data_IF_256867224413
#
_entry.id   IF_256867224413
#
_cell.length_a   1.000
_cell.length_b   1.000
_cell.length_c   1.000
_cell.angle_alpha   90.00
_cell.angle_beta   90.00
_cell.angle_gamma   90.00
#
_symmetry.space_group_name_H-M   'P 1'
#
loop_
_entity.id
_entity.type
_entity.pdbx_description
1 polymer ?
#
# COMPACT_ATOMS: atom_id res chain seq x y z
N UNK A 1 -0.44 26.15 -14.51
CA UNK A 1 -0.42 24.62 -14.64
C UNK A 1 -0.04 24.12 -13.20
N UNK A 2 -0.97 22.94 -12.56
CA UNK A 2 -0.95 22.62 -11.03
C UNK A 2 -0.12 21.40 -11.10
N UNK A 3 0.89 21.22 -10.00
CA UNK A 3 2.27 20.38 -9.53
C UNK A 3 1.41 18.81 -10.42
N UNK A 4 0.35 18.57 -9.81
CA UNK A 4 -0.23 17.46 -10.05
C UNK A 4 -0.87 17.18 -11.41
N UNK A 5 -1.59 18.28 -12.09
CA UNK A 5 -1.38 18.13 -13.83
C UNK A 5 -0.31 18.02 -14.65
N UNK A 6 0.57 18.43 -14.41
CA UNK A 6 2.11 18.28 -15.23
C UNK A 6 2.27 16.81 -14.32
N UNK A 7 2.30 16.28 -13.74
CA UNK A 7 2.89 15.21 -13.25
C UNK A 7 1.76 13.96 -13.78
N UNK A 8 0.69 14.38 -13.98
CA UNK A 8 -0.21 13.42 -15.07
C UNK A 8 0.19 13.56 -16.46
N UNK A 9 0.28 14.90 -17.05
CA UNK A 9 0.48 15.10 -17.82
C UNK A 9 2.27 14.39 -18.61
N UNK A 10 3.00 14.29 -17.77
CA UNK A 10 4.39 13.43 -18.04
C UNK A 10 4.17 11.84 -18.07
N UNK A 11 3.22 11.41 -17.25
CA UNK A 11 2.70 10.05 -16.66
C UNK A 11 1.74 9.53 -18.29
N UNK A 12 1.28 9.89 -18.61
CA UNK A 12 0.59 9.75 -19.59
C UNK A 12 1.70 9.46 -21.04
N UNK A 13 2.49 10.27 -21.07
CA UNK A 13 3.83 10.08 -21.76
C UNK A 13 3.89 8.44 -21.55
N UNK A 14 4.44 7.97 -20.94
CA UNK A 14 5.21 6.37 -20.32
C UNK A 14 4.65 5.44 -19.86
N UNK A 15 3.23 5.51 -19.30
CA UNK A 15 2.32 4.77 -18.56
C UNK A 15 0.87 5.01 -19.07
N UNK A 16 0.02 3.60 -20.12
CA UNK A 16 -1.01 3.97 -20.27
C UNK A 16 -2.42 4.39 -19.73
N UNK A 17 -2.96 5.30 -20.36
CA UNK A 17 -3.96 5.75 -19.01
C UNK A 17 -2.90 6.92 -17.57
N UNK A 18 -1.60 6.64 -17.93
CA UNK A 18 -0.99 7.92 -16.60
C UNK A 18 -0.82 7.14 -15.67
N UNK A 19 -1.21 6.09 -15.49
CA UNK A 19 -1.70 4.93 -14.24
C UNK A 19 -1.10 3.58 -14.21
N UNK A 20 -0.72 2.87 -13.15
CA UNK A 20 -0.30 1.72 -12.72
C UNK A 20 -1.83 0.47 -12.64
N UNK A 21 -2.78 1.57 -11.64
CA UNK A 21 -4.25 0.98 -11.94
C UNK A 21 -5.32 1.75 -11.95
N UNK A 22 -6.30 1.09 -12.70
CA UNK A 22 -6.79 1.83 -13.94
C UNK A 22 -8.01 2.60 -13.00
N UNK A 23 -8.20 2.43 -11.73
CA UNK A 23 -8.81 3.30 -10.34
C UNK A 23 -8.42 4.66 -10.89
N UNK A 24 -7.36 4.37 -10.65
CA UNK A 24 -6.41 5.60 -10.02
C UNK A 24 -6.89 7.05 -11.06
N UNK A 25 -6.98 6.38 -12.44
CA UNK A 25 -7.21 7.50 -13.37
C UNK A 25 -8.13 8.61 -13.44
N UNK A 26 -9.16 8.44 -11.98
CA UNK A 26 -10.31 9.33 -11.63
C UNK A 26 -11.65 9.42 -13.02
N UNK A 27 -11.19 8.34 -14.30
CA UNK A 27 -12.16 8.42 -14.95
C UNK A 27 -13.73 8.16 -14.80
N UNK A 28 -14.09 7.58 -13.76
CA UNK A 28 -15.47 7.55 -12.98
C UNK A 28 -15.70 8.49 -12.08
N UNK A 29 -15.35 9.60 -12.24
CA UNK A 29 -15.21 10.59 -11.26
C UNK A 29 -14.88 12.31 -11.82
N UNK A 30 -14.16 12.41 -12.90
CA UNK A 30 -14.12 13.06 -13.94
C UNK A 30 -12.47 13.78 -12.65
N UNK A 31 -11.91 15.00 -13.30
CA UNK A 31 -11.26 15.59 -13.12
C UNK A 31 -9.72 14.97 -12.95
N UNK A 32 -8.70 15.59 -12.99
CA UNK A 32 -7.14 15.12 -12.42
C UNK A 32 -6.70 14.34 -11.22
N UNK A 33 -6.16 13.04 -11.16
CA UNK A 33 -5.82 12.56 -10.15
C UNK A 33 -4.71 13.14 -9.37
N UNK A 34 -4.42 13.55 -8.29
CA UNK A 34 -3.66 13.60 -7.41
C UNK A 34 -2.56 13.02 -6.95
N UNK A 35 -1.13 13.10 -6.85
CA UNK A 35 0.14 12.43 -6.83
C UNK A 35 0.43 12.06 -5.52
N UNK A 36 0.48 11.29 -4.48
CA UNK A 36 0.58 11.76 -3.22
C UNK A 36 1.96 11.37 -2.90
N UNK A 37 2.34 12.56 -1.81
CA UNK A 37 3.59 12.55 -1.57
C UNK A 37 4.29 12.00 -0.18
N UNK A 38 3.53 11.95 0.36
CA UNK A 38 3.23 10.99 1.55
C UNK A 38 2.04 10.56 2.74
N UNK A 39 2.28 10.17 3.46
CA UNK A 39 0.75 9.43 4.21
C UNK A 39 0.91 9.44 5.55
N UNK A 40 0.64 9.84 6.56
CA UNK A 40 0.75 9.39 7.94
C UNK A 40 -0.95 9.25 8.63
N UNK A 41 -0.86 8.49 9.47
CA UNK A 41 -1.73 8.49 10.49
C UNK A 41 -3.54 7.81 9.32
N UNK A 42 -3.88 8.42 9.81
CA UNK A 42 -5.33 8.82 8.66
C UNK A 42 -5.54 9.84 7.91
N UNK A 43 -4.75 9.95 7.63
CA UNK A 43 -4.20 10.96 6.30
C UNK A 43 -3.11 10.93 5.01
N UNK A 44 -3.43 11.40 4.27
CA UNK A 44 -2.95 11.26 3.01
C UNK A 44 -2.28 12.83 2.07
N UNK A 45 -1.25 12.92 1.69
CA UNK A 45 -0.98 14.56 1.32
C UNK A 45 -0.17 14.56 -0.39
N UNK A 46 -1.00 15.31 -1.47
CA UNK A 46 -0.63 15.28 -2.58
C UNK A 46 0.68 16.08 -2.43
N UNK A 47 1.33 16.06 -3.76
CA UNK A 47 2.59 16.57 -4.50
C UNK A 47 2.24 17.87 -4.01
N UNK A 48 1.37 18.80 -3.89
CA UNK A 48 0.69 20.01 -4.01
C UNK A 48 0.79 20.12 -2.10
N UNK A 49 0.93 19.49 -1.30
CA UNK A 49 0.84 19.51 -0.36
C UNK A 49 -0.55 19.54 0.66
N UNK A 50 -1.54 19.37 -0.10
CA UNK A 50 -3.02 19.64 0.09
C UNK A 50 -3.59 18.28 1.15
N UNK A 51 -3.79 18.02 2.31
CA UNK A 51 -4.19 17.13 3.25
C UNK A 51 -5.64 16.79 2.96
N UNK A 52 -5.49 15.25 2.91
CA UNK A 52 -6.97 14.79 3.03
C UNK A 52 -7.00 13.90 3.86
N UNK A 53 -7.79 13.56 4.44
CA UNK A 53 -8.27 12.50 5.77
C UNK A 53 -9.10 11.29 4.60
N UNK A 54 -8.16 10.03 4.89
CA UNK A 54 -7.93 9.17 3.83
C UNK A 54 -9.38 7.72 4.15
N UNK A 55 -10.00 7.58 3.65
CA UNK A 55 -10.99 6.83 3.44
C UNK A 55 -10.72 5.90 2.54
N UNK A 56 -9.68 5.78 1.55
CA UNK A 56 -9.50 4.83 0.54
C UNK A 56 -8.18 3.64 1.58
N UNK A 57 -7.59 4.42 2.26
CA UNK A 57 -6.35 3.56 2.85
C UNK A 57 -5.54 2.31 2.31
N UNK A 58 -5.04 2.95 1.54
CA UNK A 58 -4.89 1.96 -0.10
C UNK A 58 -5.21 0.51 -0.58
N UNK A 59 -6.59 1.03 -0.49
CA UNK A 59 -7.56 -0.15 -0.87
C UNK A 59 -7.59 -1.41 0.15
N UNK A 60 -7.43 -0.99 1.52
CA UNK A 60 -7.69 -1.72 2.56
C UNK A 60 -6.30 -2.32 3.39
N UNK A 61 -5.23 -1.91 2.76
CA UNK A 61 -4.49 -2.82 3.93
C UNK A 61 -4.15 -1.33 5.07
N UNK A 62 -4.21 -0.27 5.09
CA UNK A 62 -4.03 0.68 6.01
C UNK A 62 -4.73 0.63 7.65
N UNK A 63 -4.96 -0.38 7.84
CA UNK A 63 -6.37 -0.48 9.04
C UNK A 63 -5.75 0.04 10.05
N UNK A 64 -4.33 -0.02 10.22
CA UNK A 64 -4.28 0.75 11.35
C UNK A 64 -3.37 2.04 11.17
N UNK A 65 -3.50 3.10 9.95
CA UNK A 65 -3.26 4.13 9.31
C UNK A 65 -1.59 4.12 8.85
N UNK A 66 -1.50 5.32 8.14
CA UNK A 66 0.05 5.26 7.36
C UNK A 66 1.18 5.36 8.39
N UNK A 67 2.13 4.87 7.38
CA UNK A 67 3.30 5.05 8.32
C UNK A 67 3.03 4.48 10.14
N UNK A 68 2.98 3.89 10.05
CA UNK A 68 2.73 3.21 11.32
C UNK A 68 4.04 2.82 12.06
N UNK A 69 4.49 3.00 13.47
CA UNK A 69 5.91 3.48 13.54
C UNK A 69 6.77 1.91 14.14
N UNK A 70 5.56 0.87 14.55
CA UNK A 70 6.19 -0.43 14.63
C UNK A 70 6.18 -1.32 13.13
N UNK A 71 5.53 -0.49 12.40
CA UNK A 71 5.52 -1.31 10.83
C UNK A 71 6.67 -0.91 9.94
N UNK A 72 6.93 0.38 10.34
CA UNK A 72 8.24 1.21 9.40
C UNK A 72 9.63 0.47 10.00
N UNK A 73 9.70 0.39 11.18
CA UNK A 73 10.89 0.06 11.94
C UNK A 73 11.18 -1.50 11.98
N UNK A 74 9.97 -2.57 11.81
CA UNK A 74 9.88 -3.77 11.35
C UNK A 74 10.93 -3.64 9.81
N UNK A 75 10.23 -3.19 8.99
CA UNK A 75 10.32 -2.85 7.65
C UNK A 75 12.02 -2.81 7.21
N UNK A 76 12.43 -1.42 8.38
CA UNK A 76 13.48 -1.04 8.03
C UNK A 76 14.49 -2.14 8.46
N UNK A 77 14.25 -2.73 9.71
CA UNK A 77 15.18 -3.76 10.70
C UNK A 77 15.35 -4.92 9.61
N UNK A 78 14.08 -5.76 8.78
CA UNK A 78 13.87 -6.43 7.78
C UNK A 78 14.92 -6.25 6.46
N UNK A 79 14.80 -4.82 5.92
CA UNK A 79 15.75 -4.69 4.82
C UNK A 79 17.01 -4.34 5.32
N UNK A 80 17.71 -3.95 6.57
CA UNK A 80 18.56 -4.29 6.60
C UNK A 80 19.47 -5.54 6.06
N UNK A 81 18.86 -6.79 6.10
CA UNK A 81 18.85 -8.13 5.93
C UNK A 81 19.29 -8.81 4.89
N UNK A 82 18.33 -8.01 4.03
CA UNK A 82 18.33 -7.83 2.31
C UNK A 82 16.70 -8.05 1.94
N UNK A 83 16.49 -7.37 1.03
CA UNK A 83 14.88 -7.78 0.42
C UNK A 83 14.74 -8.93 -0.15
N UNK A 84 15.20 -9.94 -1.01
CA UNK A 84 14.97 -11.65 -1.15
C UNK A 84 16.35 -12.32 -1.21
N UNK A 85 15.82 -13.58 -0.68
CA UNK A 85 16.93 -14.39 -0.26
C UNK A 85 17.19 -15.50 -1.53
N UNK A 86 16.12 -15.98 -2.04
CA UNK A 86 15.71 -17.23 -2.68
C UNK A 86 15.91 -18.44 -2.14
N UNK A 87 15.76 -18.43 -0.83
CA UNK A 87 16.03 -19.50 0.08
C UNK A 87 14.65 -19.79 1.26
N UNK A 88 14.11 -20.27 1.78
CA UNK A 88 13.37 -20.03 2.71
C UNK A 88 13.66 -19.40 4.14
N UNK A 89 13.05 -18.98 4.85
CA UNK A 89 13.12 -17.98 5.96
C UNK A 89 12.25 -17.94 7.25
N UNK A 90 12.52 -17.91 8.44
CA UNK A 90 11.96 -18.25 9.66
C UNK A 90 10.54 -17.86 9.58
N UNK A 91 10.61 -16.34 9.08
CA UNK A 91 9.80 -15.74 8.81
C UNK A 91 8.33 -16.32 8.49
N UNK A 92 8.50 -16.59 7.27
CA UNK A 92 7.38 -17.24 6.40
C UNK A 92 6.87 -18.60 7.16
N UNK A 93 7.25 -19.12 8.12
CA UNK A 93 6.78 -20.18 8.98
C UNK A 93 5.75 -19.32 10.65
N UNK A 94 6.39 -18.39 10.85
CA UNK A 94 5.80 -17.81 11.89
C UNK A 94 4.59 -16.79 11.43
N UNK A 95 4.32 -16.16 10.16
CA UNK A 95 3.46 -15.56 9.25
C UNK A 95 2.43 -16.70 9.39
N UNK A 96 2.15 -17.62 8.56
CA UNK A 96 1.65 -19.22 8.78
C UNK A 96 1.16 -19.21 9.70
N UNK A 97 1.55 -19.54 10.49
CA UNK A 97 1.05 -20.03 12.24
C UNK A 97 -0.06 -19.07 12.18
N UNK A 98 0.23 -17.40 12.29
CA UNK A 98 -0.15 -16.41 12.96
C UNK A 98 -1.35 -16.21 11.94
N UNK A 99 -1.52 -16.67 10.89
CA UNK A 99 -2.91 -16.95 10.26
C UNK A 99 -3.58 -18.16 10.55
N UNK A 100 -3.20 -19.58 10.37
CA UNK A 100 -3.87 -20.27 10.79
C UNK A 100 -4.79 -20.31 12.21
N UNK A 101 -3.77 -19.51 13.37
CA UNK A 101 -4.33 -18.98 14.75
C UNK A 101 -5.21 -18.15 14.57
N UNK A 102 -5.60 -17.22 13.77
CA UNK A 102 -6.38 -16.41 13.48
C UNK A 102 -7.51 -16.66 12.36
N UNK A 103 -7.59 -16.95 11.19
CA UNK A 103 -8.46 -17.78 10.58
C UNK A 103 -8.69 -19.43 10.60
N UNK A 104 -9.87 -19.46 11.17
CA UNK A 104 -10.21 -21.07 11.29
C UNK A 104 -11.01 -21.61 9.73
N UNK A 105 -10.08 -22.05 8.83
CA UNK A 105 -10.97 -22.94 7.58
C UNK A 105 -11.87 -23.60 7.94
N UNK A 106 -12.84 -23.85 7.87
CA UNK A 106 -14.14 -24.78 7.88
C UNK A 106 -13.73 -25.85 7.30
N UNK A 107 -13.15 -26.68 8.36
CA UNK A 107 -12.94 -27.91 8.56
C UNK A 107 -12.20 -28.73 9.40
N UNK A 108 -13.16 -29.32 10.31
CA UNK A 108 -12.61 -30.15 11.81
C UNK A 108 -10.99 -30.07 11.89
N UNK A 109 -10.83 -29.32 12.49
CA UNK A 109 -9.90 -29.21 13.80
C UNK A 109 -8.19 -29.98 13.90
N UNK A 110 -7.87 -29.83 12.37
CA UNK A 110 -6.23 -29.66 12.29
C UNK A 110 -5.62 -28.81 11.43
N UNK A 111 -5.03 -27.83 11.70
CA UNK A 111 -4.14 -27.25 10.79
C UNK A 111 -4.50 -26.44 9.88
N UNK A 112 -3.90 -25.89 9.35
CA UNK A 112 -4.39 -24.21 7.74
C UNK A 112 -4.82 -25.67 6.66
N UNK A 113 -4.54 -26.75 6.54
CA UNK A 113 -4.31 -27.47 5.55
C UNK A 113 -5.29 -29.33 5.98
#
# INVERSE_FOLDING_TARGET
>A
MSLNVDYFARANQVIPGGVNSPVRSFRSVGGTPYFVSRAEGPYVWDSEGTRYIDYVMSYGPGIVGHSHPQIIDAIQQASGNGATYGAPTLAEITIAEQICNRVKGGRNGSACF
#
